data_IF_871193503534
#
_entry.id   IF_871193503534
#
_cell.length_a   1.000
_cell.length_b   1.000
_cell.length_c   1.000
_cell.angle_alpha   90.00
_cell.angle_beta   90.00
_cell.angle_gamma   90.00
#
_symmetry.space_group_name_H-M   'P 1'
#
loop_
_entity.id
_entity.type
_entity.pdbx_description
1 polymer ?
#
# COMPACT_ATOMS: atom_id res chain seq x y z
N UNK A 1 -24.53 -5.74 6.42
CA UNK A 1 -22.52 -5.21 6.47
C UNK A 1 -22.08 -5.18 5.21
N UNK A 2 -21.74 -4.10 4.78
CA UNK A 2 -20.93 -3.80 3.19
C UNK A 2 -19.79 -5.03 3.07
N UNK A 3 -19.59 -5.75 2.13
CA UNK A 3 -18.49 -6.62 1.85
C UNK A 3 -17.39 -5.52 2.21
N UNK A 4 -15.61 -6.21 2.60
CA UNK A 4 -14.69 -5.50 2.39
C UNK A 4 -14.04 -5.84 0.74
N UNK A 5 -13.38 -4.95 0.38
CA UNK A 5 -12.79 -5.35 -0.57
C UNK A 5 -11.12 -5.23 -0.38
N UNK A 6 -10.45 -5.59 -1.13
CA UNK A 6 -8.83 -5.45 -1.23
C UNK A 6 -8.42 -5.98 -2.48
N UNK A 7 -7.76 -4.22 -3.37
CA UNK A 7 -7.55 -4.02 -4.12
C UNK A 7 -5.72 -3.56 -4.12
N UNK A 8 -4.69 -4.01 -4.77
CA UNK A 8 -3.31 -4.42 -4.96
C UNK A 8 -3.03 -3.84 -6.40
N UNK A 9 -2.46 -2.42 -6.22
CA UNK A 9 -1.85 -1.99 -7.23
C UNK A 9 -0.68 -1.90 -7.60
N UNK A 10 0.43 -2.54 -8.34
CA UNK A 10 1.62 -2.62 -8.47
C UNK A 10 2.32 -1.37 -8.88
N UNK A 11 3.90 -1.38 -8.99
CA UNK A 11 4.21 0.02 -9.03
C UNK A 11 4.10 0.00 -10.50
N UNK A 12 4.32 -1.09 -11.65
CA UNK A 12 4.38 -1.35 -13.04
C UNK A 12 2.88 -1.08 -13.21
N UNK A 13 1.71 -0.85 -12.75
CA UNK A 13 0.54 -1.14 -12.80
C UNK A 13 0.31 -2.39 -12.68
N UNK A 14 -1.15 -2.44 -12.68
CA UNK A 14 -1.82 -3.86 -13.22
C UNK A 14 -2.76 -3.83 -11.35
N UNK A 15 -4.24 -3.86 -11.28
CA UNK A 15 -4.39 -4.22 -10.10
C UNK A 15 -4.55 -5.71 -9.68
N UNK A 16 -4.67 -6.03 -8.39
CA UNK A 16 -5.13 -7.53 -8.25
C UNK A 16 -6.31 -7.26 -7.00
N UNK A 17 -7.52 -7.98 -7.23
CA UNK A 17 -8.82 -8.02 -6.24
C UNK A 17 -7.93 -9.65 -5.27
N UNK A 18 -8.17 -8.78 -4.08
CA UNK A 18 -7.96 -10.27 -2.76
C UNK A 18 -6.58 -10.78 -2.79
N UNK A 19 -5.40 -10.39 -3.26
CA UNK A 19 -3.82 -10.83 -3.32
C UNK A 19 -3.38 -11.38 -2.24
N UNK A 20 -3.35 -12.52 -2.78
CA UNK A 20 -2.05 -13.31 -1.51
C UNK A 20 -0.98 -12.63 -0.99
N UNK A 21 -0.82 -13.53 0.26
CA UNK A 21 0.36 -12.49 1.00
C UNK A 21 1.66 -12.99 0.07
N UNK A 22 1.49 -14.34 -1.43
CA UNK A 22 2.75 -14.24 -2.14
C UNK A 22 2.76 -13.08 -2.65
N UNK A 23 1.33 -12.56 -3.59
CA UNK A 23 1.54 -11.54 -4.05
C UNK A 23 2.02 -10.01 -3.99
N UNK A 24 1.90 -9.82 -2.47
CA UNK A 24 1.99 -9.03 -1.54
C UNK A 24 3.47 -8.79 -1.68
N UNK A 25 4.22 -10.00 -0.95
CA UNK A 25 5.48 -9.67 -1.40
C UNK A 25 6.17 -9.51 -2.88
N UNK A 26 5.69 -10.10 -3.74
CA UNK A 26 6.54 -10.05 -5.15
C UNK A 26 6.10 -8.30 -5.09
N UNK A 27 5.15 -8.06 -4.92
CA UNK A 27 4.82 -6.36 -5.28
C UNK A 27 5.53 -5.98 -4.64
N UNK A 28 6.60 -5.67 -3.21
CA UNK A 28 7.13 -5.27 -2.04
C UNK A 28 8.58 -5.46 -2.63
N UNK A 29 8.57 -6.78 -3.26
CA UNK A 29 10.13 -6.93 -3.52
C UNK A 29 10.33 -5.93 -5.47
N UNK A 30 9.14 -6.00 -5.71
CA UNK A 30 9.50 -5.20 -6.75
C UNK A 30 9.89 -3.70 -6.51
N UNK A 31 9.43 -3.24 -5.64
CA UNK A 31 10.29 -1.43 -4.93
C UNK A 31 11.44 -1.93 -3.85
N UNK A 32 11.76 -2.51 -3.72
CA UNK A 32 13.24 -2.69 -2.80
C UNK A 32 14.33 -3.67 -3.59
N UNK A 33 13.85 -4.29 -4.42
CA UNK A 33 14.92 -4.94 -5.80
C UNK A 33 15.01 -4.75 -7.37
N UNK A 34 15.23 -3.21 -7.43
CA UNK A 34 15.68 -2.35 -8.62
C UNK A 34 16.40 -3.71 -9.70
N UNK A 35 16.33 -4.71 -10.10
CA UNK A 35 17.33 -5.44 -10.84
C UNK A 35 17.05 -5.92 -12.14
N UNK A 36 16.31 -5.15 -12.79
CA UNK A 36 15.20 -5.27 -14.12
C UNK A 36 16.27 -5.20 -14.68
N UNK A 37 16.82 -5.79 -16.49
CA UNK A 37 18.04 -5.84 -17.01
C UNK A 37 17.56 -4.72 -17.66
N UNK A 38 17.91 -3.29 -17.98
CA UNK A 38 18.06 -2.63 -18.61
C UNK A 38 17.06 -1.14 -18.52
N UNK A 39 16.74 -1.40 -17.09
CA UNK A 39 15.49 -0.40 -16.57
C UNK A 39 17.11 0.85 -16.36
N UNK A 40 16.47 2.05 -16.46
CA UNK A 40 17.48 3.41 -15.71
C UNK A 40 16.93 3.79 -14.60
N UNK A 41 17.33 4.83 -13.93
CA UNK A 41 17.39 5.40 -12.44
C UNK A 41 15.93 6.12 -12.89
N UNK A 42 15.67 7.05 -14.11
CA UNK A 42 14.86 7.48 -15.21
C UNK A 42 13.28 6.52 -14.96
N UNK A 43 13.28 5.41 -15.63
CA UNK A 43 12.63 4.77 -15.57
C UNK A 43 11.64 3.82 -14.09
N UNK A 44 13.26 3.86 -12.87
CA UNK A 44 12.53 3.46 -11.29
C UNK A 44 11.61 4.68 -10.83
N UNK A 45 12.12 5.70 -11.17
CA UNK A 45 11.52 7.16 -11.03
C UNK A 45 10.04 7.27 -11.54
N UNK A 46 9.48 6.59 -12.33
CA UNK A 46 8.29 7.37 -12.70
C UNK A 46 7.29 5.72 -12.66
N UNK A 47 7.84 4.83 -11.94
CA UNK A 47 7.49 4.15 -11.36
C UNK A 47 7.56 3.60 -9.67
N UNK A 48 7.62 4.95 -9.08
CA UNK A 48 8.00 5.05 -7.55
C UNK A 48 7.37 4.43 -6.81
N UNK A 49 6.06 4.13 -6.49
CA UNK A 49 5.19 3.22 -5.57
C UNK A 49 4.48 2.25 -5.89
N UNK A 50 3.65 1.68 -4.70
CA UNK A 50 2.66 0.89 -5.15
C UNK A 50 1.83 0.73 -4.17
N UNK A 51 0.44 0.24 -3.91
CA UNK A 51 -0.35 0.89 -2.68
C UNK A 51 -1.52 -0.60 -2.46
N UNK A 52 -1.80 -0.86 -1.23
CA UNK A 52 -3.05 -1.57 -1.40
C UNK A 52 -3.86 -0.50 -0.41
N UNK A 53 -5.11 -1.16 -0.78
CA UNK A 53 -6.48 -0.50 -0.58
C UNK A 53 -7.29 -1.42 -0.37
N UNK A 54 -7.63 -1.17 1.07
CA UNK A 54 -8.89 -2.20 1.92
C UNK A 54 -9.99 -1.08 1.80
N UNK A 55 -11.01 -1.30 1.86
CA UNK A 55 -12.44 -0.45 1.95
C UNK A 55 -13.59 -1.30 1.84
N UNK A 56 -14.56 -0.39 1.77
CA UNK A 56 -15.92 -0.92 1.94
C UNK A 56 -17.00 -0.34 0.96
N UNK A 57 -18.01 -1.40 0.29
CA UNK A 57 -18.83 -0.29 -1.22
C UNK A 57 -19.33 1.21 -0.25
N UNK A 58 -20.08 0.96 0.86
CA UNK A 58 -20.64 1.98 1.35
C UNK A 58 -19.47 2.60 2.62
N UNK A 59 -18.38 2.40 2.81
CA UNK A 59 -17.69 3.36 4.13
C UNK A 59 -16.62 3.30 3.72
N UNK A 60 -15.50 3.52 4.56
CA UNK A 60 -14.53 4.28 4.87
C UNK A 60 -13.08 3.21 3.73
N UNK A 61 -12.24 4.13 3.35
CA UNK A 61 -11.10 3.22 2.41
C UNK A 61 -9.53 3.90 3.23
N UNK A 62 -9.38 2.24 3.38
CA UNK A 62 -7.90 2.61 3.97
C UNK A 62 -7.06 2.01 2.86
N UNK A 63 -5.56 2.87 3.00
CA UNK A 63 -4.87 2.98 2.02
C UNK A 63 -3.18 3.10 2.49
N UNK A 64 -2.33 2.10 2.25
CA UNK A 64 -0.76 1.45 2.65
C UNK A 64 -0.41 1.92 1.13
N UNK A 65 0.41 2.84 0.45
CA UNK A 65 1.47 3.22 -0.09
C UNK A 65 2.51 3.14 -0.12
N UNK A 66 3.86 2.59 -0.93
CA UNK A 66 4.95 1.98 -0.39
C UNK A 66 5.62 2.39 -1.78
N UNK A 67 6.98 3.35 -1.50
CA UNK A 67 8.14 3.38 -2.18
C UNK A 67 8.82 3.08 -2.44
N UNK A 68 9.68 3.66 -3.57
CA UNK A 68 11.21 2.69 -3.67
C UNK A 68 12.19 3.52 -3.10
N UNK A 69 12.09 4.33 -1.99
CA UNK A 69 12.37 4.72 -1.39
C UNK A 69 12.45 4.46 0.42
N UNK A 70 11.68 3.81 0.54
CA UNK A 70 11.37 2.95 1.62
C UNK A 70 10.24 4.08 2.91
N UNK A 71 9.70 4.94 1.96
CA UNK A 71 8.65 5.51 2.90
C UNK A 71 7.08 4.71 2.65
N UNK A 72 6.47 5.12 3.83
CA UNK A 72 5.33 4.14 3.75
C UNK A 72 3.92 5.33 3.96
N UNK A 73 2.95 5.63 3.14
CA UNK A 73 1.79 6.60 3.60
C UNK A 73 1.08 5.86 4.19
N UNK A 74 -0.15 6.02 4.77
CA UNK A 74 -1.16 5.72 5.49
C UNK A 74 -1.83 6.68 5.52
N UNK A 75 -3.28 6.07 4.65
CA UNK A 75 -3.97 7.21 4.60
C UNK A 75 -5.25 6.54 4.59
N UNK A 76 -6.60 7.64 5.26
CA UNK A 76 -7.54 7.05 5.20
C UNK A 76 -8.70 7.61 4.89
N UNK A 77 -9.89 7.65 4.45
CA UNK A 77 -10.89 8.08 3.53
C UNK A 77 -12.66 7.54 3.48
N UNK A 78 -12.89 8.80 3.35
CA UNK A 78 -14.75 8.32 4.17
C UNK A 78 -15.19 7.19 3.06
N UNK A 79 -14.92 7.53 2.21
CA UNK A 79 -15.41 7.08 0.28
C UNK A 79 -14.00 6.73 -0.30
N UNK A 80 -14.21 5.97 -1.72
CA UNK A 80 -13.55 4.94 -2.59
C UNK A 80 -13.05 6.36 -3.60
N UNK A 81 -13.47 7.36 -4.19
CA UNK A 81 -12.78 8.39 -5.03
C UNK A 81 -12.00 9.73 -4.31
N UNK A 82 -11.38 9.15 -2.73
CA UNK A 82 -10.45 10.28 -2.47
C UNK A 82 -11.37 11.31 -2.16
N UNK A 83 -12.92 11.40 -1.99
CA UNK A 83 -13.18 12.90 -1.74
C UNK A 83 -13.56 13.38 -0.11
N UNK A 84 -13.42 12.52 1.17
CA UNK A 84 -13.31 12.73 2.01
C UNK A 84 -12.25 12.08 2.66
N UNK A 85 -11.10 13.06 3.12
CA UNK A 85 -10.05 12.76 3.63
C UNK A 85 -10.79 12.59 5.75
N UNK A 86 -10.31 11.50 5.56
CA UNK A 86 -10.98 10.98 7.55
C UNK A 86 -9.68 11.34 8.52
N UNK A 87 -8.57 11.49 7.94
CA UNK A 87 -7.45 12.04 8.91
C UNK A 87 -6.39 12.51 7.94
N UNK A 88 -5.13 13.91 8.36
CA UNK A 88 -4.28 14.02 7.42
C UNK A 88 -3.27 12.18 7.21
N UNK A 89 -2.64 12.49 6.08
CA UNK A 89 -1.64 11.26 5.70
C UNK A 89 -0.54 11.13 6.39
N UNK A 90 0.15 10.00 7.18
CA UNK A 90 0.85 9.85 8.32
C UNK A 90 1.87 8.86 7.34
N UNK A 91 2.91 9.08 8.30
CA UNK A 91 4.22 8.53 7.40
C UNK A 91 5.41 7.75 8.39
N UNK A 92 5.80 6.95 7.47
CA UNK A 92 6.89 6.08 8.61
C UNK A 92 8.07 6.10 6.84
N UNK A 93 9.41 6.17 7.79
CA UNK A 93 10.15 6.42 6.80
C UNK A 93 11.36 5.25 6.79
N UNK A 94 12.28 4.94 6.29
CA UNK A 94 13.61 3.66 6.25
C UNK A 94 12.97 2.18 6.65
N UNK A 95 11.46 2.06 6.11
CA UNK A 95 11.28 0.88 6.68
C UNK A 95 11.28 -0.53 5.66
N UNK A 96 11.78 -1.10 6.37
CA UNK A 96 12.32 -2.43 6.06
C UNK A 96 11.36 -3.73 5.53
N UNK A 97 11.41 -4.26 4.23
CA UNK A 97 11.11 -4.81 3.18
C UNK A 97 10.09 -5.59 3.77
N UNK A 98 10.38 -6.19 4.93
CA UNK A 98 9.49 -7.24 5.83
C UNK A 98 8.66 -6.83 6.63
N UNK A 99 8.94 -5.39 7.02
CA UNK A 99 8.00 -4.29 7.95
C UNK A 99 6.68 -4.04 6.64
N UNK A 100 6.90 -3.61 5.34
CA UNK A 100 6.25 -2.95 4.62
C UNK A 100 5.45 -4.56 4.18
N UNK A 101 5.92 -5.37 4.28
CA UNK A 101 4.88 -6.38 3.97
C UNK A 101 4.18 -7.08 4.92
N UNK A 102 4.63 -6.94 6.16
CA UNK A 102 3.66 -6.66 7.34
C UNK A 102 2.57 -5.98 7.70
N UNK A 103 2.88 -4.64 6.88
CA UNK A 103 1.72 -3.69 6.65
C UNK A 103 0.84 -3.95 6.40
N UNK A 104 1.28 -4.57 5.11
CA UNK A 104 -0.02 -4.72 3.80
C UNK A 104 -0.74 -5.73 4.64
N UNK A 105 0.24 -6.76 4.64
CA UNK A 105 -0.87 -8.17 5.32
C UNK A 105 -1.63 -7.81 6.24
N UNK A 106 -1.24 -6.59 7.07
CA UNK A 106 -2.30 -6.50 8.01
C UNK A 106 -3.51 -5.90 7.53
N UNK A 107 -3.07 -4.99 6.81
CA UNK A 107 -4.37 -3.88 6.07
C UNK A 107 -5.58 -5.25 5.30
N UNK A 108 -4.60 -5.68 4.55
CA UNK A 108 -5.41 -6.76 3.72
C UNK A 108 -6.46 -7.93 4.74
N UNK A 109 -5.65 -8.28 5.72
CA UNK A 109 -6.87 -8.92 6.76
C UNK A 109 -7.87 -8.08 7.88
N UNK A 110 -7.97 -6.63 6.98
CA UNK A 110 -8.51 -5.83 7.83
C UNK A 110 -8.16 -5.01 9.46
N UNK A 111 -6.87 -5.55 9.61
CA UNK A 111 -6.84 -5.13 11.32
C UNK A 111 -6.16 -3.95 11.39
N UNK A 112 -7.18 -3.20 10.85
CA UNK A 112 -6.85 -1.30 10.64
C UNK A 112 -6.52 -0.71 11.59
N UNK A 113 -7.38 -1.25 12.52
CA UNK A 113 -6.59 -0.54 14.63
C UNK A 113 -4.82 -0.69 14.68
N UNK A 114 -4.76 -1.98 13.87
CA UNK A 114 -3.10 -2.51 14.59
C UNK A 114 -2.62 -1.61 14.01
N UNK A 115 -2.76 -1.29 12.04
CA UNK A 115 -1.85 -0.12 11.43
C UNK A 115 -1.89 0.95 11.78
N UNK A 116 -2.95 1.52 12.48
CA UNK A 116 -3.52 3.02 12.90
C UNK A 116 -2.69 3.39 14.20
N UNK A 117 -2.34 2.27 15.42
CA UNK A 117 -1.87 2.12 16.50
C UNK A 117 -0.30 2.23 15.98
N UNK A 118 0.51 1.87 14.97
CA UNK A 118 1.74 2.44 15.01
C UNK A 118 2.47 3.66 14.97
N UNK A 119 3.86 3.65 14.89
CA UNK A 119 4.63 5.35 15.70
C UNK A 119 4.45 5.46 14.38
N UNK A 120 3.09 6.66 13.85
CA UNK A 120 3.95 6.65 12.45
C UNK A 120 3.76 9.05 12.98
N UNK A 121 4.75 8.85 11.63
CA UNK A 121 5.11 10.95 11.64
C UNK A 121 4.24 11.76 10.82
#
# INVERSE_FOLDING_TARGET
MSQPWVILTRRYGGDTRSPSVAQLAEAVAELYHEILPGMTENDYAEHGAASLCHGFDDGPMYVLEVDRLREVTWEEWGDQDYEQELAPPRRMREVTEDQALRLWSWLAEGQIDRVRSLPWE
#
